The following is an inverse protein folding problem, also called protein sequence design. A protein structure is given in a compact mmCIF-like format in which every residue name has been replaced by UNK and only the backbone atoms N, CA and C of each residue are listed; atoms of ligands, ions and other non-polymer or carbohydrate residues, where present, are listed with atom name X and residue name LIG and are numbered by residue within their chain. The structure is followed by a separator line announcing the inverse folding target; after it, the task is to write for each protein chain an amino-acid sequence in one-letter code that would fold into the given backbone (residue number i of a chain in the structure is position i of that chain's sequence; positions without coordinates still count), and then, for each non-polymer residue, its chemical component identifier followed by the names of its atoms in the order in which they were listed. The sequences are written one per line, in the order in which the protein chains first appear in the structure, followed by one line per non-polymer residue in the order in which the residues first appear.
data_IF_794018789231
#
_entry.id   IF_794018789231
#
_cell.length_a   1.000
_cell.length_b   1.000
_cell.length_c   1.000
_cell.angle_alpha   90.00
_cell.angle_beta   90.00
_cell.angle_gamma   90.00
#
_symmetry.space_group_name_H-M   'P 1'
#
loop_
_entity.id
_entity.type
_entity.pdbx_description
1 polymer ?
#
# COMPACT_ATOMS: atom_id res chain seq x y z
N UNK A 1 20.42 17.27 5.80
CA UNK A 1 20.40 17.03 4.03
C UNK A 1 19.18 16.55 3.89
N UNK A 2 17.81 17.42 2.98
CA UNK A 2 16.92 16.91 3.68
C UNK A 2 16.19 15.52 2.74
N UNK A 3 15.42 15.16 3.58
CA UNK A 3 14.89 13.19 2.97
C UNK A 3 14.14 13.85 2.04
N UNK A 4 13.64 14.81 1.56
CA UNK A 4 12.81 15.23 0.23
C UNK A 4 13.36 14.82 -1.25
N UNK A 5 14.54 14.51 -0.85
CA UNK A 5 15.39 14.72 -2.66
C UNK A 5 15.62 13.21 -2.44
N UNK A 6 14.70 12.16 -1.94
CA UNK A 6 15.14 10.83 -2.09
C UNK A 6 13.77 10.08 -2.61
N UNK A 7 12.84 10.69 -2.11
CA UNK A 7 11.78 10.36 -2.88
C UNK A 7 11.10 11.24 -4.51
N UNK A 8 11.31 11.80 -5.12
CA UNK A 8 11.32 12.81 -6.16
C UNK A 8 12.04 11.40 -7.17
N UNK A 9 13.09 10.90 -6.49
CA UNK A 9 14.18 9.86 -7.90
C UNK A 9 13.43 8.48 -8.23
N UNK A 10 12.56 8.12 -6.98
CA UNK A 10 12.38 6.70 -7.62
C UNK A 10 10.78 7.33 -8.15
N UNK A 11 10.47 8.51 -8.39
CA UNK A 11 8.90 8.30 -8.66
C UNK A 11 9.56 8.96 -10.55
N UNK A 12 10.49 9.19 -10.90
CA UNK A 12 10.83 9.81 -12.01
C UNK A 12 11.56 8.34 -12.61
N UNK A 13 11.75 7.07 -11.76
CA UNK A 13 12.59 5.74 -12.80
C UNK A 13 10.73 5.33 -13.48
N UNK A 14 9.88 5.62 -12.66
CA UNK A 14 8.67 4.18 -13.36
C UNK A 14 8.01 5.36 -14.32
N UNK A 15 7.89 6.51 -14.44
CA UNK A 15 7.00 7.56 -15.16
C UNK A 15 8.18 7.04 -16.87
N UNK A 16 8.91 6.58 -16.68
CA UNK A 16 10.64 6.66 -18.50
C UNK A 16 9.86 5.36 -18.99
N UNK A 17 9.67 4.54 -17.94
CA UNK A 17 9.28 3.03 -18.74
C UNK A 17 7.87 2.85 -19.11
N UNK A 18 6.96 3.77 -18.81
CA UNK A 18 5.54 3.30 -19.50
C UNK A 18 5.09 4.24 -20.82
N UNK A 19 6.74 5.44 -21.47
CA UNK A 19 6.18 5.76 -23.03
C UNK A 19 6.60 4.92 -24.08
N UNK A 20 7.60 3.97 -23.79
CA UNK A 20 7.77 3.18 -24.76
C UNK A 20 6.81 1.78 -25.39
N UNK A 21 6.11 2.23 -24.85
CA UNK A 21 4.54 1.16 -24.82
C UNK A 21 3.83 1.17 -26.00
N UNK A 22 4.49 2.23 -27.05
CA UNK A 22 2.82 2.47 -27.45
C UNK A 22 3.28 2.72 -29.12
N UNK A 23 4.52 1.81 -29.68
CA UNK A 23 5.01 2.14 -30.78
C UNK A 23 5.04 0.25 -31.88
N UNK A 24 4.03 -0.16 -31.21
CA UNK A 24 4.02 -2.12 -31.91
C UNK A 24 1.97 -2.03 -32.04
N UNK A 25 2.03 -1.51 -32.70
CA UNK A 25 0.40 -2.23 -33.79
C UNK A 25 0.50 -1.17 -34.96
N UNK A 26 1.74 -1.58 -35.34
CA UNK A 26 1.27 -2.00 -37.56
C UNK A 26 1.25 -3.20 -38.31
N UNK A 27 1.18 -3.98 -37.80
CA UNK A 27 1.89 -5.19 -38.90
C UNK A 27 0.77 -5.81 -39.90
N UNK A 28 0.40 -5.02 -40.97
CA UNK A 28 0.13 -5.23 -41.86
C UNK A 28 0.25 -6.73 -42.29
N UNK A 29 -1.05 -7.10 -42.39
CA UNK A 29 -1.53 -8.25 -42.61
C UNK A 29 -1.86 -8.99 -44.27
N UNK A 30 -0.88 -9.13 -44.75
CA UNK A 30 -0.97 -9.52 -46.00
C UNK A 30 -0.94 -11.16 -46.34
N UNK A 31 -2.25 -11.48 -46.32
CA UNK A 31 -2.46 -12.70 -46.15
C UNK A 31 -2.15 -13.23 -48.33
N UNK A 32 -1.36 -14.07 -48.18
CA UNK A 32 -0.77 -14.87 -49.74
C UNK A 32 -1.40 -15.51 -49.93
N UNK A 33 -2.33 -16.02 -50.91
CA UNK A 33 -2.79 -17.48 -50.67
C UNK A 33 -1.61 -17.79 -51.77
N UNK A 34 -1.32 -19.32 -50.54
CA UNK A 34 -0.34 -20.32 -52.21
C UNK A 34 -1.08 -21.62 -51.75
N UNK A 35 -1.36 -21.63 -52.97
CA UNK A 35 -1.08 -23.72 -53.74
C UNK A 35 -1.34 -24.54 -53.03
N UNK A 36 -2.32 -25.01 -53.91
CA UNK A 36 -2.69 -26.18 -53.48
C UNK A 36 -1.34 -27.33 -54.00
N UNK A 37 -0.69 -27.99 -53.28
CA UNK A 37 0.60 -28.88 -52.89
C UNK A 37 0.24 -29.66 -52.13
N UNK A 38 0.31 -30.98 -51.98
CA UNK A 38 0.20 -32.58 -50.84
C UNK A 38 1.05 -32.40 -50.11
N UNK A 39 2.05 -31.52 -50.12
CA UNK A 39 3.62 -31.39 -49.45
C UNK A 39 3.57 -30.49 -47.74
N UNK A 40 2.32 -30.21 -47.42
CA UNK A 40 2.75 -28.81 -47.11
C UNK A 40 1.53 -29.36 -45.42
N UNK A 41 1.71 -30.31 -45.31
CA UNK A 41 1.14 -30.73 -43.74
C UNK A 41 1.65 -30.48 -42.77
N UNK A 42 2.71 -31.07 -42.91
CA UNK A 42 4.04 -30.76 -41.75
C UNK A 42 4.34 -29.72 -41.29
N UNK A 43 4.63 -28.53 -42.29
CA UNK A 43 4.82 -27.13 -41.72
C UNK A 43 3.52 -26.49 -41.13
N UNK A 44 2.01 -26.20 -41.30
CA UNK A 44 1.34 -26.40 -40.57
C UNK A 44 1.28 -26.79 -39.48
N UNK A 45 1.95 -27.52 -39.14
CA UNK A 45 2.03 -28.37 -37.45
C UNK A 45 2.61 -27.28 -36.65
N UNK A 46 3.69 -26.95 -37.01
CA UNK A 46 4.50 -26.38 -36.47
C UNK A 46 4.17 -24.82 -35.91
N UNK A 47 3.41 -24.41 -36.70
CA UNK A 47 2.91 -23.01 -36.65
C UNK A 47 2.07 -23.37 -35.72
N UNK A 48 0.84 -24.16 -35.35
CA UNK A 48 -0.27 -24.61 -33.91
C UNK A 48 0.34 -24.94 -33.22
N UNK A 49 1.90 -25.71 -33.28
CA UNK A 49 2.34 -25.97 -32.05
C UNK A 49 2.57 -24.88 -31.55
N UNK A 50 3.66 -23.47 -31.85
CA UNK A 50 3.89 -22.11 -31.81
C UNK A 50 2.85 -21.83 -31.42
N UNK A 51 1.53 -21.61 -31.78
CA UNK A 51 0.89 -20.67 -30.98
C UNK A 51 0.15 -20.69 -29.81
N UNK A 52 0.42 -22.20 -29.53
CA UNK A 52 -0.15 -23.18 -28.13
C UNK A 52 0.57 -23.19 -27.53
N UNK A 53 1.63 -22.42 -27.45
CA UNK A 53 2.70 -21.92 -26.16
C UNK A 53 2.73 -20.53 -26.05
N UNK A 54 1.92 -20.19 -26.70
CA UNK A 54 2.07 -18.91 -26.15
C UNK A 54 0.52 -18.20 -25.14
N UNK A 55 -0.36 -19.15 -25.21
CA UNK A 55 -1.55 -19.16 -24.91
C UNK A 55 -1.11 -19.61 -23.20
N UNK A 56 -0.24 -20.08 -22.35
CA UNK A 56 -0.26 -20.60 -21.40
C UNK A 56 0.79 -19.57 -20.69
N UNK A 57 1.04 -18.43 -21.33
CA UNK A 57 1.25 -17.17 -20.50
C UNK A 57 0.16 -16.31 -19.73
N UNK A 58 -0.47 -17.02 -18.65
CA UNK A 58 -0.92 -16.06 -17.70
C UNK A 58 -1.08 -17.15 -16.37
N UNK A 59 -0.26 -17.61 -15.76
CA UNK A 59 -0.09 -18.09 -14.70
C UNK A 59 -0.71 -17.04 -13.60
N UNK A 60 -2.18 -16.48 -13.35
CA UNK A 60 -2.43 -15.68 -12.53
C UNK A 60 -1.25 -15.81 -11.26
N UNK A 61 -0.42 -14.28 -10.88
CA UNK A 61 0.41 -14.55 -9.47
C UNK A 61 -0.64 -14.94 -8.48
N UNK A 62 -0.94 -15.72 -7.49
CA UNK A 62 -1.84 -15.53 -6.65
C UNK A 62 -1.43 -14.53 -5.45
N UNK A 63 -2.05 -13.47 -6.08
CA UNK A 63 -2.09 -12.48 -4.53
C UNK A 63 -2.97 -13.07 -3.55
N UNK A 64 -2.41 -13.06 -2.28
CA UNK A 64 -2.92 -13.61 -1.44
C UNK A 64 -4.17 -12.93 -0.91
N UNK A 65 -4.81 -13.32 -1.03
CA UNK A 65 -6.27 -12.29 -0.64
C UNK A 65 -6.29 -11.69 0.81
N UNK A 66 -5.87 -10.86 1.26
CA UNK A 66 -5.39 -9.72 2.18
C UNK A 66 -7.44 -9.97 2.55
N UNK A 67 -7.46 -10.50 3.78
CA UNK A 67 -8.83 -10.84 3.88
C UNK A 67 -9.38 -9.73 5.46
N UNK A 68 -8.08 -9.60 6.27
CA UNK A 68 -8.26 -8.58 7.45
C UNK A 68 -7.50 -7.57 7.04
N UNK A 69 -7.52 -6.23 8.02
CA UNK A 69 -6.44 -4.93 8.19
C UNK A 69 -5.93 -5.48 8.32
N UNK A 70 -5.15 -6.89 9.35
CA UNK A 70 -4.30 -6.71 9.87
C UNK A 70 -2.89 -7.33 8.88
N UNK A 71 -3.39 -8.11 7.82
CA UNK A 71 -2.67 -9.21 7.16
C UNK A 71 -2.82 -7.79 6.09
N UNK A 72 -3.07 -6.65 5.64
CA UNK A 72 -2.46 -5.51 4.56
C UNK A 72 -1.35 -5.22 5.39
N UNK A 73 -1.19 -5.19 6.86
CA UNK A 73 0.14 -4.35 7.16
C UNK A 73 1.34 -5.23 6.68
N UNK A 74 1.26 -7.05 6.45
CA UNK A 74 2.52 -8.11 5.92
C UNK A 74 2.29 -7.58 4.60
N UNK A 75 1.71 -6.95 3.95
CA UNK A 75 2.01 -6.80 2.57
C UNK A 75 3.31 -5.48 2.39
N UNK A 76 3.28 -4.97 3.33
CA UNK A 76 4.34 -3.92 3.77
C UNK A 76 5.79 -4.00 4.02
N UNK A 77 5.63 -5.27 4.51
CA UNK A 77 7.16 -5.92 4.64
C UNK A 77 7.94 -6.10 3.64
N UNK A 78 7.72 -5.87 2.39
CA UNK A 78 8.26 -6.12 1.13
C UNK A 78 10.20 -5.60 1.43
N UNK A 79 10.85 -6.45 1.93
CA UNK A 79 12.33 -6.42 1.95
C UNK A 79 12.69 -6.93 3.51
N UNK A 80 11.99 -7.52 4.26
CA UNK A 80 12.16 -8.00 5.60
C UNK A 80 11.92 -8.42 6.22
N UNK A 81 11.85 -10.15 6.08
CA UNK A 81 11.15 -11.73 6.37
C UNK A 81 11.34 -11.81 7.67
N UNK A 82 12.02 -10.85 8.74
CA UNK A 82 12.50 -10.97 9.79
C UNK A 82 12.05 -10.73 10.56
N UNK A 83 10.89 -9.50 10.14
CA UNK A 83 10.81 -8.14 11.32
C UNK A 83 9.03 -9.04 11.92
N UNK A 84 8.83 -8.96 12.79
CA UNK A 84 7.43 -8.88 13.86
C UNK A 84 6.97 -7.43 13.71
N UNK A 85 5.64 -7.55 13.01
CA UNK A 85 4.67 -6.37 13.36
C UNK A 85 3.84 -6.85 14.54
N UNK A 86 3.96 -5.86 15.66
CA UNK A 86 3.18 -6.08 16.78
C UNK A 86 2.08 -4.75 16.53
N UNK A 87 1.15 -5.10 16.64
CA UNK A 87 -0.35 -4.63 16.72
C UNK A 87 -0.71 -4.22 17.96
N UNK A 88 -0.93 -2.62 17.77
CA UNK A 88 -1.53 -2.37 19.97
C UNK A 88 -2.74 -2.05 19.49
N UNK A 89 -3.52 -2.05 18.74
CA UNK A 89 -4.53 -1.79 18.61
C UNK A 89 -5.67 -1.35 17.25
N UNK A 90 -7.13 -1.28 16.70
CA UNK A 90 -6.94 -0.96 15.10
C UNK A 90 -8.55 0.05 15.58
N UNK A 91 -8.18 1.04 14.70
CA UNK A 91 -9.83 1.56 14.98
C UNK A 91 -10.47 1.87 13.58
N UNK A 92 -11.54 1.51 13.92
CA UNK A 92 -12.71 1.38 12.51
C UNK A 92 -13.26 2.27 12.36
N UNK A 93 -12.81 3.69 11.12
CA UNK A 93 -13.05 4.90 11.13
C UNK A 93 -14.38 4.32 10.51
N UNK A 94 -14.46 3.80 9.44
CA UNK A 94 -15.81 3.02 8.70
C UNK A 94 -15.65 1.66 8.29
N UNK A 95 -16.35 1.17 7.49
CA UNK A 95 -16.45 -0.21 6.47
C UNK A 95 -15.83 -0.35 5.48
N UNK A 96 -15.23 0.98 5.26
CA UNK A 96 -13.58 0.47 4.34
C UNK A 96 -12.67 1.33 4.73
N UNK A 97 -12.57 2.19 5.69
CA UNK A 97 -11.43 2.26 6.10
C UNK A 97 -11.08 2.00 7.56
N UNK A 98 -9.99 1.09 8.18
CA UNK A 98 -9.36 0.97 9.64
C UNK A 98 -8.30 1.48 9.56
N UNK A 99 -7.87 1.91 10.88
CA UNK A 99 -6.85 2.61 11.42
C UNK A 99 -6.07 1.54 12.32
N UNK A 100 -4.89 1.40 12.10
CA UNK A 100 -3.86 0.29 12.87
C UNK A 100 -2.66 0.66 13.27
N UNK A 101 -2.41 0.58 15.02
CA UNK A 101 -1.16 1.32 15.46
C UNK A 101 -0.46 0.34 15.63
N UNK A 102 0.77 0.22 15.54
CA UNK A 102 1.66 -0.74 15.45
C UNK A 102 2.95 -0.53 15.58
N UNK A 103 4.26 -1.49 15.77
CA UNK A 103 5.29 -0.92 15.71
C UNK A 103 6.25 -2.16 14.68
N UNK A 104 7.20 -2.08 13.98
CA UNK A 104 8.34 -3.36 13.55
C UNK A 104 8.09 -3.35 12.22
N UNK A 105 7.40 -2.00 11.45
CA UNK A 105 7.89 -2.04 10.04
C UNK A 105 9.49 -1.08 9.41
N UNK A 106 9.53 -0.03 10.40
CA UNK A 106 10.99 0.49 9.77
C UNK A 106 12.02 0.61 11.08
N UNK A 107 11.50 0.54 12.69
CA UNK A 107 11.95 -0.53 13.30
C UNK A 107 11.12 -0.93 14.50
N UNK A 108 11.63 -0.98 15.45
CA UNK A 108 11.12 -2.16 16.71
C UNK A 108 10.60 -0.93 17.87
N UNK A 109 11.01 0.26 17.62
CA UNK A 109 11.02 1.47 18.75
C UNK A 109 9.70 2.71 18.51
N UNK A 110 9.55 2.69 17.14
CA UNK A 110 8.77 3.64 17.05
C UNK A 110 7.73 3.24 16.41
N UNK A 111 6.29 4.17 16.78
CA UNK A 111 5.13 4.08 16.36
C UNK A 111 4.68 4.02 15.56
N UNK A 112 3.64 3.83 14.39
CA UNK A 112 3.38 4.29 13.69
C UNK A 112 1.37 3.57 13.18
N UNK A 113 0.86 4.58 12.42
CA UNK A 113 -0.25 4.24 12.57
C UNK A 113 -0.55 4.15 11.05
N UNK A 114 -0.89 2.89 10.60
CA UNK A 114 -1.40 2.72 9.02
C UNK A 114 -2.77 3.08 8.79
N UNK A 115 -2.91 3.77 7.95
CA UNK A 115 -4.23 4.07 6.99
C UNK A 115 -4.42 2.57 6.48
N UNK A 116 -5.76 1.61 6.60
CA UNK A 116 -5.82 0.70 5.51
C UNK A 116 -7.64 0.64 5.07
N UNK A 117 -7.22 0.45 3.67
CA UNK A 117 -8.61 1.03 2.98
C UNK A 117 -9.06 -0.63 2.71
N UNK A 118 -10.18 -0.50 2.68
CA UNK A 118 -11.03 -1.61 1.43
C UNK A 118 -11.01 -1.30 0.23
N UNK A 119 -10.33 -2.05 -0.74
CA UNK A 119 -10.19 -1.63 -1.77
C UNK A 119 -10.77 -3.22 -3.30
N UNK A 120 -11.72 -3.07 -3.60
CA UNK A 120 -12.21 -4.03 -4.33
C UNK A 120 -12.39 -5.60 -3.44
N UNK A 121 -13.07 -4.66 -2.16
CA UNK A 121 -12.98 -6.12 -1.47
C UNK A 121 -11.55 -6.44 -0.84
N UNK A 122 -10.79 -6.53 -0.92
CA UNK A 122 -9.03 -6.47 -0.21
C UNK A 122 -8.81 -5.35 0.80
N UNK A 123 -8.24 -6.03 1.54
CA UNK A 123 -7.66 -4.72 2.09
C UNK A 123 -6.61 -4.44 2.28
N UNK A 124 -5.71 -3.13 1.71
CA UNK A 124 -4.73 -2.74 1.52
C UNK A 124 -4.25 -1.57 2.02
N UNK A 125 -3.22 -1.66 2.76
CA UNK A 125 -2.18 -0.18 3.66
C UNK A 125 -2.03 0.73 2.72
N UNK A 126 -2.40 2.09 2.41
CA UNK A 126 -2.25 3.05 1.61
C UNK A 126 -1.11 4.34 2.04
N UNK A 127 -1.81 4.57 3.53
CA UNK A 127 -0.58 5.52 4.16
C UNK A 127 0.56 4.89 5.28
N UNK A 128 0.89 5.37 5.97
CA UNK A 128 1.95 5.08 7.41
C UNK A 128 2.49 6.30 8.04
N UNK A 129 1.85 6.68 9.23
CA UNK A 129 2.25 7.88 9.73
C UNK A 129 2.90 7.35 10.96
N UNK A 130 4.09 8.26 11.71
CA UNK A 130 4.96 8.06 12.58
C UNK A 130 4.67 8.88 13.19
N UNK A 131 4.48 7.98 14.89
CA UNK A 131 4.15 8.60 16.05
C UNK A 131 4.89 8.92 16.62
N UNK A 132 5.69 9.84 17.00
CA UNK A 132 7.36 9.67 17.93
C UNK A 132 6.97 10.59 19.33
N UNK A 133 5.45 10.64 19.41
CA UNK A 133 5.29 11.27 20.87
C UNK A 133 4.70 12.88 20.51
N UNK A 134 4.61 13.63 21.57
CA UNK A 134 4.72 15.02 21.86
C UNK A 134 6.26 15.92 22.22
N UNK A 135 6.15 16.49 20.82
CA UNK A 135 7.64 17.13 21.86
C UNK A 135 7.62 17.51 23.22
N UNK A 136 8.31 18.21 23.67
CA UNK A 136 8.74 18.43 24.72
C UNK A 136 7.95 20.09 25.36
N UNK A 137 8.55 20.74 24.25
CA UNK A 137 7.83 22.21 24.11
C UNK A 137 6.14 22.08 23.78
N UNK A 138 5.49 21.26 23.25
CA UNK A 138 4.64 21.40 22.66
C UNK A 138 3.38 21.66 23.61
N UNK A 139 2.05 21.62 23.01
CA UNK A 139 0.87 21.52 24.17
C UNK A 139 0.16 20.06 25.07
N UNK A 140 -0.33 20.51 25.71
CA UNK A 140 -1.11 19.12 26.22
C UNK A 140 -1.41 18.02 24.97
N UNK A 141 -2.20 19.12 23.88
CA UNK A 141 -2.86 18.09 23.29
C UNK A 141 -2.75 18.22 22.24
N UNK A 142 -1.94 17.81 20.78
CA UNK A 142 -1.90 18.23 19.64
C UNK A 142 -2.11 17.16 18.40
N UNK A 143 -2.70 17.85 17.80
CA UNK A 143 -2.93 18.01 16.18
C UNK A 143 -1.95 17.33 15.46
N UNK A 144 -2.05 16.37 14.64
CA UNK A 144 -1.27 16.15 13.23
C UNK A 144 -2.05 16.14 11.80
N UNK A 145 -1.74 17.20 10.97
CA UNK A 145 -2.62 17.91 10.25
C UNK A 145 -1.67 16.71 8.95
N UNK A 146 -2.77 15.48 8.77
CA UNK A 146 -2.48 14.54 7.85
C UNK A 146 -3.76 14.81 6.43
N UNK A 147 -2.38 14.75 4.95
CA UNK A 147 -3.72 14.93 3.87
C UNK A 147 -3.36 13.44 2.78
N UNK A 148 -4.22 13.12 2.22
CA UNK A 148 -4.11 12.10 1.17
C UNK A 148 -3.03 12.09 0.02
N UNK A 149 -3.18 11.31 -0.77
CA UNK A 149 -1.90 11.67 -1.68
C UNK A 149 -2.65 12.65 -2.59
N UNK A 150 -3.22 13.10 -2.58
CA UNK A 150 -3.77 14.70 -3.55
C UNK A 150 -3.70 15.52 -2.59
N UNK A 151 -3.39 15.71 -0.91
CA UNK A 151 -3.47 16.47 -0.37
C UNK A 151 -4.82 17.14 0.29
N UNK A 152 -5.82 16.19 0.25
CA UNK A 152 -7.35 16.36 0.33
C UNK A 152 -7.72 16.27 2.11
N UNK A 153 -8.11 16.52 2.73
CA UNK A 153 -8.71 16.22 4.28
C UNK A 153 -8.67 15.12 4.33
N UNK A 154 -8.14 14.32 5.51
CA UNK A 154 -8.72 13.16 5.43
C UNK A 154 -10.22 12.70 6.40
N UNK A 155 -10.76 11.52 6.51
CA UNK A 155 -12.11 11.62 7.06
C UNK A 155 -12.12 11.57 8.74
N UNK A 156 -10.75 11.70 9.00
CA UNK A 156 -10.06 11.56 10.58
C UNK A 156 -9.54 12.69 10.78
N UNK A 157 -9.16 13.07 12.16
CA UNK A 157 -7.60 13.48 12.78
C UNK A 157 -7.41 12.53 13.46
N UNK A 158 -6.19 12.68 13.75
CA UNK A 158 -5.14 12.01 14.77
C UNK A 158 -3.55 12.68 15.29
N UNK A 159 -3.88 12.35 16.36
CA UNK A 159 -2.89 13.10 17.37
C UNK A 159 -2.29 12.87 18.54
N UNK A 160 -1.48 13.30 19.57
CA UNK A 160 -1.01 12.95 20.30
C UNK A 160 -1.95 13.73 21.99
N UNK A 161 -1.84 12.99 23.18
CA UNK A 161 -2.23 13.55 24.38
C UNK A 161 -1.01 13.08 25.70
N UNK A 162 -0.95 14.28 25.73
CA UNK A 162 -0.44 13.36 27.40
C UNK A 162 -1.08 12.69 28.26
N UNK A 163 -0.12 11.95 28.72
CA UNK A 163 -1.08 10.90 29.86
C UNK A 163 -1.75 11.88 31.21
N UNK A 164 -1.20 12.42 31.53
CA UNK A 164 -2.14 13.02 32.53
C UNK A 164 -3.36 14.28 32.26
N UNK A 165 -3.56 14.36 30.94
CA UNK A 165 -4.79 15.03 30.56
C UNK A 165 -5.60 14.50 30.62
N UNK A 166 -6.76 15.27 30.64
CA UNK A 166 -8.24 14.69 30.95
C UNK A 166 -8.31 14.84 29.21
N UNK A 167 -9.32 13.51 28.89
CA UNK A 167 -9.34 13.09 27.21
C UNK A 167 -11.35 13.53 27.21
N UNK A 168 -10.98 14.43 26.11
CA UNK A 168 -12.24 15.00 25.76
C UNK A 168 -13.19 13.80 25.57
N UNK A 169 -14.34 14.03 25.55
CA UNK A 169 -15.44 13.33 25.05
C UNK A 169 -15.42 13.10 23.16
N UNK A 170 -15.05 13.74 22.66
CA UNK A 170 -15.21 13.48 21.15
C UNK A 170 -13.96 12.51 20.63
N UNK A 171 -13.03 11.94 21.38
CA UNK A 171 -11.33 11.63 21.48
C UNK A 171 -11.32 10.21 21.73
N UNK A 172 -11.38 9.49 20.79
CA UNK A 172 -10.94 8.14 20.99
C UNK A 172 -9.46 7.77 21.62
N UNK A 173 -9.32 7.16 22.76
CA UNK A 173 -7.95 7.35 22.97
C UNK A 173 -7.10 5.97 23.03
N UNK A 174 -5.71 5.96 22.27
CA UNK A 174 -5.07 4.82 22.76
C UNK A 174 -4.24 4.70 23.38
N UNK A 175 -3.70 3.95 24.19
CA UNK A 175 -2.62 3.79 25.13
C UNK A 175 -1.78 2.47 24.74
N UNK A 176 -0.39 2.99 24.62
CA UNK A 176 0.55 2.01 24.03
C UNK A 176 1.32 0.65 25.28
N UNK A 177 1.53 0.04 25.38
CA UNK A 177 1.96 -0.45 26.01
C UNK A 177 3.80 -0.58 25.95
N UNK A 178 3.99 -0.02 27.46
CA UNK A 178 5.40 0.88 27.66
C UNK A 178 5.61 2.29 27.51
N UNK A 179 4.74 2.79 26.99
CA UNK A 179 4.65 4.18 26.73
C UNK A 179 3.76 4.91 27.94
N UNK A 180 4.18 5.13 28.69
CA UNK A 180 3.48 6.23 30.01
C UNK A 180 3.34 7.47 29.59
N UNK A 181 4.01 8.66 29.18
CA UNK A 181 4.06 9.78 29.06
C UNK A 181 2.91 10.29 27.91
N UNK A 182 2.95 9.76 27.11
CA UNK A 182 1.86 10.08 26.15
C UNK A 182 0.46 8.85 25.63
N UNK A 183 -0.47 9.35 25.00
CA UNK A 183 -1.41 8.55 24.41
C UNK A 183 -1.90 9.07 22.85
N UNK A 184 -2.08 8.04 22.10
CA UNK A 184 -2.70 8.27 20.75
C UNK A 184 -3.92 8.66 21.06
N UNK A 185 -4.51 9.90 20.15
CA UNK A 185 -5.96 10.10 19.87
C UNK A 185 -6.58 10.03 18.56
N UNK A 186 -7.72 9.91 18.19
CA UNK A 186 -8.29 9.44 17.14
C UNK A 186 -9.81 10.30 16.80
N UNK A 187 -10.09 10.92 15.92
CA UNK A 187 -11.51 11.62 16.07
C UNK A 187 -11.94 11.28 14.64
N UNK A 188 -13.28 10.99 14.09
CA UNK A 188 -13.62 10.73 12.96
C UNK A 188 -14.72 12.22 13.06
N UNK A 189 -14.30 12.81 11.78
CA UNK A 189 -15.26 13.98 11.11
C UNK A 189 -16.73 13.91 10.46
#
# INVERSE_FOLDING_TARGET
MPLFQLQEKFWKSETKARADSSKFQEVETKILLFGKDEKMKSKFIMIVLSLGLLLTGCTKSSQSVVNSPEDALKSIESGNEEREIHVYGSYKVSEELELLIFRGVMNDQDIWVADVHKVDGQWVAKGIVQMNGPFKESDDIQTLLLRDEFGLPLDYELGYIKSNVPVPEDLHVFEIEGISDWKIWIKEI
#
